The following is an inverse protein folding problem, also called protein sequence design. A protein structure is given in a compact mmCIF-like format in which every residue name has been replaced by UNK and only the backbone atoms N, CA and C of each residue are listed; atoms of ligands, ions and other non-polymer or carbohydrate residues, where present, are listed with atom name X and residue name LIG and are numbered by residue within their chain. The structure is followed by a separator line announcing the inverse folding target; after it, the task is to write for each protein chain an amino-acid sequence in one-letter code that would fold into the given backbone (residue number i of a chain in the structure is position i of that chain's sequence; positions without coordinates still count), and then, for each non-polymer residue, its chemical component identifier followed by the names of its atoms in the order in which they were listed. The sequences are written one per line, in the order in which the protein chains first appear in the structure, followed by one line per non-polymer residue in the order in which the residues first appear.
data_IF_963871138203
#
_entry.id   IF_963871138203
#
_cell.length_a   1.000
_cell.length_b   1.000
_cell.length_c   1.000
_cell.angle_alpha   90.00
_cell.angle_beta   90.00
_cell.angle_gamma   90.00
#
_symmetry.space_group_name_H-M   'P 1'
#
loop_
_entity.id
_entity.type
_entity.pdbx_description
1 polymer ?
#
# COMPACT_ATOMS: atom_id res chain seq x y z
N UNK A 1 43.98 73.44 -2.99
CA UNK A 1 42.30 73.06 -2.01
C UNK A 1 43.32 72.20 -0.87
N UNK A 2 42.71 72.64 0.74
CA UNK A 2 43.12 71.66 1.70
C UNK A 2 42.43 70.54 2.09
N UNK A 3 43.58 69.65 2.36
CA UNK A 3 42.38 68.25 3.05
C UNK A 3 42.37 68.28 4.17
N UNK A 4 41.40 68.15 4.60
CA UNK A 4 41.07 67.77 5.85
C UNK A 4 40.70 66.18 6.45
N UNK A 5 41.93 65.38 6.90
CA UNK A 5 42.39 64.06 7.20
C UNK A 5 40.83 63.71 8.38
N UNK A 6 39.76 63.25 8.08
CA UNK A 6 39.16 62.63 9.59
C UNK A 6 39.28 60.86 9.88
N UNK A 7 40.11 60.62 10.47
CA UNK A 7 40.83 59.07 10.70
C UNK A 7 39.19 58.48 11.04
N UNK A 8 38.68 57.52 10.56
CA UNK A 8 37.83 56.62 11.09
C UNK A 8 38.06 55.28 11.93
N UNK A 9 38.49 55.09 12.81
CA UNK A 9 38.80 53.97 13.47
C UNK A 9 37.91 52.32 13.38
N UNK A 10 38.23 51.96 12.63
CA UNK A 10 37.50 50.77 12.25
C UNK A 10 37.53 49.73 13.33
N UNK A 11 37.30 49.49 14.58
CA UNK A 11 37.40 48.26 15.25
C UNK A 11 36.65 47.05 15.00
N UNK A 12 37.60 46.22 14.10
CA UNK A 12 36.94 44.80 13.78
C UNK A 12 36.67 43.88 15.05
N UNK A 13 35.69 43.57 15.42
CA UNK A 13 35.50 42.77 16.71
C UNK A 13 35.36 41.49 15.90
N UNK A 14 36.63 40.70 15.94
CA UNK A 14 36.11 38.97 15.71
C UNK A 14 35.69 38.26 16.54
N UNK A 15 34.52 37.82 16.66
CA UNK A 15 33.73 36.75 17.31
C UNK A 15 34.61 35.42 16.48
N UNK A 16 35.38 34.92 17.58
CA UNK A 16 35.85 33.19 17.52
C UNK A 16 34.77 32.85 18.31
N UNK A 17 33.32 32.61 17.56
CA UNK A 17 32.95 31.56 17.72
C UNK A 17 33.38 30.20 18.02
N UNK A 18 33.83 29.71 19.15
CA UNK A 18 34.35 28.50 19.64
C UNK A 18 33.61 27.33 19.05
N UNK A 19 33.26 27.08 17.90
CA UNK A 19 32.57 25.95 17.10
C UNK A 19 33.29 24.64 17.54
N UNK A 20 32.63 23.89 18.38
CA UNK A 20 32.86 22.75 18.59
C UNK A 20 33.03 21.82 17.76
N UNK A 21 34.51 21.47 17.58
CA UNK A 21 34.93 20.43 16.70
C UNK A 21 33.94 19.09 16.24
N UNK A 22 32.98 18.79 15.86
CA UNK A 22 32.04 18.04 15.89
C UNK A 22 32.73 17.43 14.89
N UNK A 23 32.80 15.46 15.31
CA UNK A 23 33.68 15.02 14.29
C UNK A 23 32.85 14.85 12.90
N UNK A 24 33.82 14.84 11.81
CA UNK A 24 33.04 15.30 10.43
C UNK A 24 31.53 13.92 10.23
N UNK A 25 30.84 13.74 10.22
CA UNK A 25 29.58 12.70 10.07
C UNK A 25 29.87 11.78 9.13
N UNK A 26 29.83 10.57 9.11
CA UNK A 26 30.37 9.74 7.69
C UNK A 26 29.47 10.06 7.05
N UNK A 27 29.83 10.49 6.05
CA UNK A 27 28.67 10.68 4.20
C UNK A 27 28.50 9.60 4.11
N UNK A 28 27.05 9.23 4.57
CA UNK A 28 26.34 8.13 3.73
C UNK A 28 25.81 8.57 2.61
N UNK A 29 27.33 7.74 1.63
CA UNK A 29 26.67 7.66 0.22
C UNK A 29 25.90 7.45 -0.23
N UNK A 30 24.87 7.96 -0.50
CA UNK A 30 23.67 7.74 -1.40
C UNK A 30 23.91 6.96 -2.87
N UNK A 31 23.79 5.38 -2.45
CA UNK A 31 23.68 4.81 -3.83
C UNK A 31 22.30 5.35 -4.64
N UNK A 32 22.36 5.01 -6.07
CA UNK A 32 21.12 5.63 -6.80
C UNK A 32 21.17 4.31 -7.91
N UNK A 33 20.11 3.58 -7.53
CA UNK A 33 19.28 2.80 -8.43
C UNK A 33 17.96 2.64 -9.12
N UNK A 34 17.93 1.74 -10.02
CA UNK A 34 16.55 1.72 -10.51
C UNK A 34 16.00 -0.04 -10.94
N UNK A 35 14.87 -0.06 -10.69
CA UNK A 35 14.39 -1.07 -10.88
C UNK A 35 12.96 -1.10 -12.09
N UNK A 36 13.53 -2.27 -13.01
CA UNK A 36 12.71 -2.36 -14.39
C UNK A 36 11.55 -3.11 -13.99
N UNK A 37 9.97 -2.47 -14.49
CA UNK A 37 8.79 -3.25 -14.32
C UNK A 37 8.65 -4.52 -15.77
N UNK A 38 9.60 -3.79 -16.75
CA UNK A 38 8.99 -4.66 -18.19
C UNK A 38 7.75 -3.50 -18.92
N UNK A 39 7.73 -3.54 -19.76
CA UNK A 39 6.88 -3.44 -20.86
C UNK A 39 5.21 -3.21 -20.51
N UNK A 40 4.62 -2.27 -20.31
CA UNK A 40 2.80 -2.35 -19.38
C UNK A 40 3.39 -3.39 -18.42
N UNK A 41 3.93 -2.68 -17.23
CA UNK A 41 4.25 -3.39 -15.89
C UNK A 41 3.84 -4.91 -15.85
N UNK A 42 4.45 -5.87 -16.90
CA UNK A 42 4.43 -6.91 -17.05
C UNK A 42 4.65 -7.71 -16.02
N UNK A 43 5.28 -7.44 -14.55
CA UNK A 43 6.34 -7.74 -13.63
C UNK A 43 6.16 -6.75 -12.57
N UNK A 44 5.95 -7.93 -11.21
CA UNK A 44 6.35 -7.21 -10.28
C UNK A 44 7.74 -7.87 -9.31
N UNK A 45 8.29 -6.45 -8.82
CA UNK A 45 9.53 -6.73 -8.67
C UNK A 45 9.72 -5.96 -7.27
N UNK A 46 10.80 -7.33 -6.47
CA UNK A 46 11.01 -7.23 -4.91
C UNK A 46 12.58 -6.65 -5.02
N UNK A 47 12.79 -6.04 -4.91
CA UNK A 47 13.97 -5.28 -4.53
C UNK A 47 14.52 -5.32 -3.30
N UNK A 48 15.95 -5.79 -2.55
CA UNK A 48 16.59 -6.04 -1.63
C UNK A 48 17.72 -5.04 -1.48
N UNK A 49 16.89 -4.07 -0.09
CA UNK A 49 17.65 -3.01 0.07
C UNK A 49 19.19 -3.27 0.88
N UNK A 50 19.79 -4.06 0.86
CA UNK A 50 20.66 -4.90 1.88
C UNK A 50 22.17 -5.16 0.52
N UNK A 51 21.67 -5.60 -0.33
CA UNK A 51 22.49 -6.16 -1.50
C UNK A 51 22.34 -5.48 -3.63
N UNK A 52 21.24 -4.68 -3.15
CA UNK A 52 20.88 -3.91 -4.57
C UNK A 52 20.14 -5.33 -5.67
N UNK A 53 20.61 -6.55 -5.06
CA UNK A 53 19.71 -7.78 -5.98
C UNK A 53 18.20 -7.36 -5.73
N UNK A 54 17.58 -8.25 -7.18
CA UNK A 54 16.13 -7.93 -7.15
C UNK A 54 15.61 -9.38 -8.11
N UNK A 55 14.46 -9.87 -7.34
CA UNK A 55 13.72 -10.50 -7.88
C UNK A 55 12.47 -10.60 -8.55
N UNK A 56 12.09 -10.84 -9.38
CA UNK A 56 10.51 -10.56 -10.67
C UNK A 56 9.96 -12.11 -10.82
N UNK A 57 9.00 -11.41 -10.72
CA UNK A 57 7.45 -12.40 -11.04
C UNK A 57 6.66 -11.65 -11.70
N UNK A 58 6.34 -12.42 -12.57
CA UNK A 58 4.90 -12.22 -13.44
C UNK A 58 3.95 -11.43 -12.79
N UNK A 59 3.48 -10.26 -13.36
CA UNK A 59 2.65 -9.35 -12.21
C UNK A 59 0.96 -10.40 -12.24
N UNK A 60 0.88 -11.43 -13.01
CA UNK A 60 -0.74 -11.42 -13.42
C UNK A 60 -0.51 -12.83 -12.85
N UNK A 61 0.05 -13.87 -12.06
CA UNK A 61 -0.08 -14.98 -11.24
C UNK A 61 -0.87 -14.86 -9.80
N UNK A 62 -1.57 -13.72 -9.71
CA UNK A 62 -2.71 -14.03 -8.34
C UNK A 62 -3.68 -13.46 -8.33
N UNK A 63 -4.57 -13.42 -8.09
CA UNK A 63 -5.73 -13.40 -8.40
C UNK A 63 -6.02 -12.93 -6.59
N UNK A 64 -6.33 -13.41 -5.69
CA UNK A 64 -6.38 -13.00 -4.56
C UNK A 64 -5.16 -13.04 -3.20
N UNK A 65 -5.20 -11.96 -2.62
CA UNK A 65 -4.04 -12.04 -0.99
C UNK A 65 -4.74 -11.71 -0.07
N UNK A 66 -3.87 -12.25 1.30
CA UNK A 66 -4.68 -12.32 2.80
C UNK A 66 -3.79 -11.07 3.51
N UNK A 67 -4.74 -10.61 3.96
CA UNK A 67 -3.67 -9.59 4.90
C UNK A 67 -3.21 -10.39 6.24
N UNK A 68 -2.10 -10.55 6.58
CA UNK A 68 -1.87 -11.58 7.75
C UNK A 68 -1.08 -10.96 9.26
N UNK A 69 -2.26 -9.65 8.86
CA UNK A 69 -1.99 -9.20 10.21
C UNK A 69 -3.03 -9.44 11.02
N UNK A 70 -2.58 -9.30 12.55
CA UNK A 70 -3.44 -9.59 13.42
C UNK A 70 -4.60 -9.23 13.79
N UNK A 71 -6.06 -10.09 14.02
CA UNK A 71 -7.24 -9.53 13.75
C UNK A 71 -8.21 -8.76 12.65
N UNK A 72 -7.17 -9.11 10.99
CA UNK A 72 -7.29 -8.36 10.14
C UNK A 72 -8.26 -9.36 9.20
N UNK A 73 -9.60 -9.11 8.45
CA UNK A 73 -10.44 -9.79 7.98
C UNK A 73 -10.36 -9.30 5.86
N UNK A 74 -9.01 -8.58 6.04
CA UNK A 74 -9.21 -8.40 4.55
C UNK A 74 -8.89 -8.92 3.43
N UNK A 75 -9.24 -8.82 2.31
CA UNK A 75 -9.14 -10.01 1.27
C UNK A 75 -9.06 -8.84 0.14
N UNK A 76 -8.02 -9.14 -0.29
CA UNK A 76 -7.78 -8.13 -1.91
C UNK A 76 -7.92 -9.12 -3.07
N UNK A 77 -8.36 -7.91 -4.15
CA UNK A 77 -8.14 -8.67 -5.30
C UNK A 77 -6.73 -8.39 -6.45
N UNK A 78 -6.43 -8.99 -7.15
CA UNK A 78 -5.23 -7.99 -8.34
C UNK A 78 -5.92 -7.17 -9.49
N UNK A 79 -6.76 -6.22 -8.75
CA UNK A 79 -7.42 -5.58 -9.76
C UNK A 79 -6.80 -5.02 -11.19
N UNK A 80 -5.33 -4.58 -10.29
CA UNK A 80 -4.00 -3.96 -11.24
C UNK A 80 -3.66 -5.30 -12.34
N UNK A 81 -4.21 -6.70 -12.06
CA UNK A 81 -4.14 -7.52 -13.41
C UNK A 81 -4.99 -7.91 -14.37
N UNK A 82 -6.22 -7.10 -13.90
CA UNK A 82 -8.09 -7.45 -14.31
C UNK A 82 -8.42 -8.44 -13.80
N UNK A 83 -8.35 -8.45 -12.51
CA UNK A 83 -9.45 -9.17 -11.78
C UNK A 83 -10.45 -8.38 -11.08
N UNK A 84 -11.69 -8.74 -11.54
CA UNK A 84 -13.19 -8.47 -10.79
C UNK A 84 -13.09 -9.05 -9.84
N UNK A 85 -14.55 -8.34 -9.17
CA UNK A 85 -15.19 -9.41 -7.68
C UNK A 85 -16.39 -8.46 -7.94
N UNK A 86 -17.48 -9.97 -7.42
CA UNK A 86 -19.03 -9.37 -8.07
C UNK A 86 -19.40 -9.91 -6.75
N UNK A 87 -20.07 -9.34 -6.00
CA UNK A 87 -20.95 -10.18 -4.55
C UNK A 87 -22.23 -10.75 -5.37
N UNK A 88 -22.37 -12.27 -5.37
CA UNK A 88 -23.73 -12.28 -6.01
C UNK A 88 -25.02 -12.83 -5.01
N UNK A 89 -24.65 -13.38 -3.86
CA UNK A 89 -25.41 -13.88 -2.89
C UNK A 89 -25.15 -13.69 -1.28
N UNK A 90 -25.82 -12.77 -0.54
CA UNK A 90 -25.39 -12.92 1.08
C UNK A 90 -26.20 -13.96 1.67
N UNK A 91 -26.45 -15.21 0.85
CA UNK A 91 -27.08 -16.32 1.48
C UNK A 91 -26.08 -17.65 0.94
N UNK A 92 -25.23 -18.43 1.97
CA UNK A 92 -24.62 -19.61 1.67
C UNK A 92 -24.89 -20.58 1.24
N UNK A 93 -26.54 -20.78 1.55
CA UNK A 93 -27.03 -21.96 0.58
C UNK A 93 -27.18 -21.83 -0.80
N UNK A 94 -27.16 -20.55 -1.58
CA UNK A 94 -27.23 -20.31 -2.69
C UNK A 94 -25.79 -20.75 -3.77
N UNK A 95 -24.95 -21.39 -2.70
CA UNK A 95 -23.78 -22.25 -3.31
C UNK A 95 -23.80 -23.63 -4.29
N UNK A 96 -24.82 -23.94 -4.67
CA UNK A 96 -25.45 -25.13 -5.24
C UNK A 96 -26.19 -24.39 -6.47
N UNK A 97 -26.92 -23.29 -6.45
CA UNK A 97 -27.64 -22.59 -7.30
C UNK A 97 -26.97 -22.06 -9.09
N UNK A 98 -27.78 -22.49 -10.10
CA UNK A 98 -26.26 -21.95 -10.95
C UNK A 98 -26.97 -20.28 -11.05
N UNK A 99 -25.24 -19.39 -11.41
CA UNK A 99 -25.49 -18.18 -11.38
C UNK A 99 -25.44 -18.11 -12.82
N UNK A 100 -27.10 -16.89 -12.56
CA UNK A 100 -26.78 -16.34 -14.31
C UNK A 100 -26.06 -15.18 -13.98
N UNK A 101 -24.92 -15.41 -14.92
CA UNK A 101 -24.02 -14.49 -15.58
C UNK A 101 -24.52 -13.34 -16.28
N UNK A 102 -25.40 -13.15 -17.15
CA UNK A 102 -26.02 -12.32 -18.71
C UNK A 102 -26.19 -11.09 -17.28
N UNK A 103 -25.51 -10.04 -17.83
CA UNK A 103 -25.26 -8.77 -17.53
C UNK A 103 -24.79 -8.45 -16.78
N UNK A 104 -23.24 -9.20 -16.61
CA UNK A 104 -22.27 -9.35 -15.83
C UNK A 104 -21.20 -7.84 -15.92
N UNK A 105 -21.63 -7.32 -16.84
CA UNK A 105 -20.84 -6.32 -17.51
C UNK A 105 -21.64 -4.69 -16.92
N UNK A 106 -22.77 -4.89 -15.83
CA UNK A 106 -23.89 -3.99 -15.36
C UNK A 106 -23.61 -4.50 -13.84
N UNK A 107 -23.05 -5.02 -13.81
CA UNK A 107 -23.43 -5.66 -11.92
C UNK A 107 -22.23 -4.50 -10.82
N UNK A 108 -22.22 -4.31 -9.92
CA UNK A 108 -21.49 -3.47 -9.28
C UNK A 108 -20.21 -4.34 -8.60
N UNK A 109 -18.74 -3.75 -9.17
CA UNK A 109 -17.78 -4.26 -9.32
C UNK A 109 -17.19 -3.84 -7.58
N UNK A 110 -16.62 -5.03 -7.30
CA UNK A 110 -16.32 -4.51 -5.75
C UNK A 110 -14.50 -4.55 -6.31
N UNK A 111 -13.83 -3.23 -5.28
CA UNK A 111 -12.93 -2.78 -5.36
C UNK A 111 -12.38 -2.94 -4.34
N UNK A 112 -10.63 -2.86 -4.13
CA UNK A 112 -9.79 -2.66 -2.70
C UNK A 112 -10.11 -1.08 -2.28
N UNK A 113 -10.23 -0.81 -1.55
CA UNK A 113 -9.83 0.75 -0.90
C UNK A 113 -8.77 1.31 -1.33
N UNK A 114 -8.43 2.60 -1.96
CA UNK A 114 -7.62 3.17 -2.21
C UNK A 114 -6.82 3.90 -1.01
N UNK A 115 -7.19 3.83 -0.13
CA UNK A 115 -6.55 4.51 1.13
C UNK A 115 -6.86 3.61 2.11
N UNK A 116 -7.23 2.42 2.33
CA UNK A 116 -7.33 1.22 3.76
C UNK A 116 -6.81 -0.03 3.10
N UNK A 117 -5.87 -0.37 3.60
CA UNK A 117 -5.41 -1.93 3.61
C UNK A 117 -6.12 -3.27 3.86
N UNK A 118 -7.16 -2.53 5.01
CA UNK A 118 -8.23 -3.41 6.08
C UNK A 118 -9.26 -3.23 5.18
N UNK A 119 -9.85 -2.71 4.25
CA UNK A 119 -10.61 -2.61 3.13
C UNK A 119 -10.37 -2.96 1.56
N UNK A 120 -10.07 -4.47 2.08
CA UNK A 120 -10.03 -5.60 0.51
C UNK A 120 -11.35 -5.41 -0.39
N UNK A 121 -11.48 -5.54 -1.16
CA UNK A 121 -12.31 -6.22 -2.39
C UNK A 121 -13.51 -6.89 -1.72
N UNK A 122 -13.27 -7.86 -1.02
CA UNK A 122 -14.01 -8.59 -0.24
C UNK A 122 -14.51 -8.08 0.84
N UNK A 123 -14.41 -7.11 1.33
CA UNK A 123 -14.86 -6.28 2.63
C UNK A 123 -15.33 -5.28 2.47
N UNK A 124 -15.69 -5.09 0.43
CA UNK A 124 -16.23 -3.53 0.18
C UNK A 124 -17.89 -3.32 0.59
N UNK A 125 -18.24 -4.40 1.15
CA UNK A 125 -19.82 -4.42 1.21
C UNK A 125 -19.66 -4.45 2.77
N UNK A 126 -19.19 -4.54 3.66
CA UNK A 126 -19.07 -4.85 5.30
C UNK A 126 -19.34 -3.90 5.94
N UNK A 127 -20.28 -3.78 6.73
CA UNK A 127 -21.34 -2.99 7.43
C UNK A 127 -20.19 -2.27 8.81
N UNK A 128 -19.76 -3.38 9.85
CA UNK A 128 -18.78 -3.17 10.79
C UNK A 128 -19.15 -4.38 11.56
N UNK A 129 -18.38 -4.57 12.58
CA UNK A 129 -18.74 -5.31 13.44
C UNK A 129 -19.60 -6.06 14.45
N UNK A 130 -20.29 -7.21 13.98
CA UNK A 130 -19.50 -8.40 12.76
C UNK A 130 -19.39 -8.43 11.60
N UNK A 131 -19.60 -8.16 10.56
CA UNK A 131 -20.02 -7.86 9.97
C UNK A 131 -18.60 -7.45 9.06
N UNK A 132 -18.11 -8.31 8.24
CA UNK A 132 -16.79 -8.45 7.45
C UNK A 132 -16.99 -7.83 6.50
N UNK A 133 -18.23 -8.08 5.26
CA UNK A 133 -18.59 -8.28 4.41
C UNK A 133 -18.25 -9.74 3.83
N UNK A 134 -17.55 -10.25 3.21
CA UNK A 134 -17.50 -12.02 2.92
C UNK A 134 -17.73 -13.05 4.05
N UNK A 135 -17.58 -12.14 5.61
CA UNK A 135 -17.93 -13.23 6.85
C UNK A 135 -18.25 -12.38 7.56
N UNK A 136 -19.23 -13.06 8.45
CA UNK A 136 -19.67 -12.96 9.41
C UNK A 136 -19.17 -13.54 11.19
N UNK A 137 -18.21 -12.82 12.53
CA UNK A 137 -17.88 -13.01 13.10
C UNK A 137 -18.74 -13.76 14.55
N UNK A 138 -18.34 -14.99 14.93
CA UNK A 138 -19.46 -15.33 16.22
C UNK A 138 -18.45 -14.88 17.13
N UNK A 139 -19.58 -14.36 18.17
CA UNK A 139 -18.87 -14.16 19.46
C UNK A 139 -19.09 -15.26 19.97
N UNK A 140 -19.68 -16.35 20.22
CA UNK A 140 -19.32 -17.08 21.29
C UNK A 140 -18.09 -17.94 20.97
N UNK A 141 -17.95 -18.97 19.30
CA UNK A 141 -16.69 -19.70 19.06
C UNK A 141 -15.38 -18.55 19.02
N UNK A 142 -15.51 -17.37 18.61
CA UNK A 142 -14.72 -16.38 18.31
C UNK A 142 -13.74 -16.38 16.67
N UNK A 143 -14.83 -17.53 16.34
CA UNK A 143 -14.57 -17.38 14.83
C UNK A 143 -14.92 -16.89 13.35
N UNK A 144 -14.31 -16.68 12.37
CA UNK A 144 -15.24 -15.74 11.29
C UNK A 144 -15.97 -16.77 10.07
N UNK A 145 -16.92 -16.70 10.20
CA UNK A 145 -17.29 -18.10 8.83
C UNK A 145 -18.06 -16.82 8.05
N UNK A 146 -17.66 -17.51 6.43
CA UNK A 146 -18.23 -17.04 5.36
C UNK A 146 -19.91 -16.88 5.34
N UNK A 147 -20.31 -15.48 4.65
CA UNK A 147 -21.53 -15.01 4.70
C UNK A 147 -22.13 -14.37 3.27
N UNK A 148 -21.29 -14.29 2.36
CA UNK A 148 -21.52 -14.10 1.34
C UNK A 148 -20.96 -14.95 0.04
N UNK A 149 -21.25 -14.62 -1.29
CA UNK A 149 -20.67 -15.86 -2.45
C UNK A 149 -20.26 -14.57 -3.40
N UNK A 150 -18.86 -14.88 -3.99
CA UNK A 150 -18.44 -14.27 -4.96
C UNK A 150 -18.33 -14.98 -6.02
N UNK A 151 -18.41 -13.99 -7.27
CA UNK A 151 -18.18 -14.23 -8.51
C UNK A 151 -16.80 -13.32 -8.88
N UNK A 152 -16.23 -14.07 -10.11
CA UNK A 152 -15.25 -13.10 -10.73
C UNK A 152 -15.31 -13.23 -11.92
#
# INVERSE_FOLDING_TARGET
MKYIFHSIVFISFFIFSCEKDDAPKKETESVIDSVSLGTGYANDVFYNLTDGSDETALRNTWDIGFRTKAFSSSIIINSGAGVELYEISKDTNDWNNPVDTSGLQNWEKLNNSLEDWEVGAFSANMTNHPDYGWGKYNDLTHDLFGSAIFCR
#
